data_IF_444435050659
#
_entry.id   IF_444435050659
#
_cell.length_a   1.000
_cell.length_b   1.000
_cell.length_c   1.000
_cell.angle_alpha   90.00
_cell.angle_beta   90.00
_cell.angle_gamma   90.00
#
_symmetry.space_group_name_H-M   'P 1'
#
loop_
_entity.id
_entity.type
_entity.pdbx_description
1 polymer ?
#
# COMPACT_ATOMS: atom_id res chain seq x y z
N UNK A 1 4.51 -15.81 -14.85
CA UNK A 1 4.40 -14.77 -13.82
C UNK A 1 4.91 -14.14 -13.03
N UNK A 2 6.22 -13.88 -12.99
CA UNK A 2 7.73 -13.05 -12.92
C UNK A 2 7.38 -12.01 -12.80
N UNK A 3 6.44 -11.49 -14.02
CA UNK A 3 6.37 -10.19 -14.14
C UNK A 3 5.40 -9.33 -13.05
N UNK A 4 4.30 -10.13 -13.22
CA UNK A 4 3.43 -9.57 -12.36
C UNK A 4 3.78 -10.07 -10.86
N UNK A 5 4.71 -11.26 -10.37
CA UNK A 5 5.48 -10.80 -8.97
C UNK A 5 6.62 -9.70 -8.66
N UNK A 6 6.81 -9.62 -9.95
CA UNK A 6 8.06 -8.15 -9.93
C UNK A 6 7.09 -6.97 -9.75
N UNK A 7 6.14 -6.59 -10.44
CA UNK A 7 5.26 -5.23 -10.14
C UNK A 7 4.51 -5.36 -8.83
N UNK A 8 3.81 -6.31 -8.31
CA UNK A 8 3.64 -6.60 -6.85
C UNK A 8 4.49 -7.02 -6.04
N UNK A 9 5.58 -7.17 -5.92
CA UNK A 9 6.50 -6.68 -4.59
C UNK A 9 6.94 -5.66 -4.80
N UNK A 10 6.81 -4.55 -5.85
CA UNK A 10 7.17 -3.23 -5.49
C UNK A 10 6.20 -2.47 -5.27
N UNK A 11 4.55 -2.79 -5.44
CA UNK A 11 3.27 -2.15 -4.83
C UNK A 11 3.34 -2.70 -3.63
N UNK A 12 4.20 -3.77 -2.83
CA UNK A 12 3.84 -4.36 -1.66
C UNK A 12 4.63 -3.51 -0.88
N UNK A 13 5.70 -3.53 -1.45
CA UNK A 13 7.06 -2.10 -0.61
C UNK A 13 6.54 -0.89 -0.59
N UNK A 14 6.45 -0.56 -1.55
CA UNK A 14 6.07 1.24 -2.04
C UNK A 14 4.79 1.57 -1.08
N UNK A 15 3.62 0.62 -0.91
CA UNK A 15 2.43 0.99 -0.61
C UNK A 15 2.39 0.68 0.81
N UNK A 16 2.84 -0.20 1.06
CA UNK A 16 2.52 -0.34 3.01
C UNK A 16 3.66 -0.20 3.85
N UNK A 17 5.10 0.10 3.17
CA UNK A 17 6.92 0.28 3.83
C UNK A 17 7.00 2.02 3.84
N UNK A 18 6.74 2.47 2.44
CA UNK A 18 7.78 4.12 2.13
C UNK A 18 6.64 4.85 2.23
N UNK A 19 5.26 4.65 1.57
CA UNK A 19 4.47 6.09 0.86
C UNK A 19 3.43 6.11 1.87
N UNK A 20 3.39 5.82 3.39
CA UNK A 20 2.39 6.06 3.79
C UNK A 20 2.41 7.17 4.43
N UNK A 21 4.09 7.88 5.20
CA UNK A 21 3.68 9.07 5.44
C UNK A 21 3.33 9.98 4.93
N UNK A 22 3.38 9.90 3.20
CA UNK A 22 3.28 10.89 2.56
C UNK A 22 1.72 11.35 2.47
N UNK A 23 0.94 9.73 3.01
CA UNK A 23 -0.52 10.27 2.58
C UNK A 23 -1.18 10.52 3.91
N UNK A 24 -0.39 10.62 5.01
CA UNK A 24 -0.99 11.16 6.52
C UNK A 24 -0.89 12.51 6.26
N UNK A 25 -0.75 13.67 5.81
CA UNK A 25 -0.64 14.55 5.31
C UNK A 25 -1.10 15.51 3.89
N UNK A 26 -2.07 14.58 3.53
CA UNK A 26 -2.63 14.65 2.33
C UNK A 26 -3.68 15.79 2.35
N UNK A 27 -3.84 16.84 1.02
CA UNK A 27 -5.04 17.92 1.59
C UNK A 27 -6.17 17.26 1.28
N UNK A 28 -7.53 17.94 1.43
CA UNK A 28 -8.70 17.86 1.60
C UNK A 28 -8.76 17.93 0.21
N UNK A 29 -10.12 16.75 -0.59
CA UNK A 29 -10.48 16.01 -1.49
C UNK A 29 -11.85 14.97 -1.41
N UNK A 30 -12.52 14.79 -2.17
CA UNK A 30 -13.72 14.51 -2.15
C UNK A 30 -13.21 12.34 -2.55
N UNK A 31 -13.37 11.75 -2.25
CA UNK A 31 -13.99 10.64 -2.79
C UNK A 31 -14.63 10.41 -3.72
N UNK A 32 -14.38 9.74 -4.98
CA UNK A 32 -15.07 9.76 -5.93
C UNK A 32 -15.18 8.23 -6.25
N UNK A 33 -14.83 6.78 -6.05
CA UNK A 33 -14.50 5.59 -6.39
C UNK A 33 -15.24 4.96 -5.04
N UNK A 34 -16.01 4.04 -5.07
CA UNK A 34 -16.84 3.07 -4.49
C UNK A 34 -15.70 2.40 -3.67
N UNK A 35 -14.58 1.46 -3.88
CA UNK A 35 -13.29 0.93 -3.97
C UNK A 35 -12.29 1.87 -2.56
N UNK A 36 -12.64 3.13 -2.70
CA UNK A 36 -12.07 3.49 -1.45
C UNK A 36 -11.26 4.83 -1.85
N UNK A 37 -10.92 5.67 -0.60
CA UNK A 37 -9.55 6.75 -0.94
C UNK A 37 -8.93 6.74 -0.01
N UNK A 38 -7.34 7.13 -0.27
CA UNK A 38 -6.28 7.17 0.30
C UNK A 38 -5.95 8.11 1.53
N UNK A 39 -7.41 8.94 1.65
CA UNK A 39 -7.09 9.62 2.85
C UNK A 39 -7.03 9.33 4.18
N UNK A 40 -6.34 9.91 4.96
CA UNK A 40 -5.57 9.66 6.38
C UNK A 40 -7.15 9.91 7.23
N UNK A 41 -7.82 10.35 6.55
CA UNK A 41 -9.22 10.90 7.78
C UNK A 41 -10.94 9.89 7.22
N UNK A 42 -10.22 9.54 6.09
CA UNK A 42 -11.07 8.46 5.67
C UNK A 42 -10.54 6.78 5.51
N UNK A 43 -10.95 6.33 4.51
CA UNK A 43 -10.61 4.82 3.78
C UNK A 43 -9.55 4.24 4.62
N UNK A 44 -8.64 5.11 4.64
CA UNK A 44 -6.99 4.32 4.76
C UNK A 44 -6.52 4.92 6.15
N UNK A 45 -6.33 4.34 6.66
CA UNK A 45 -5.48 4.42 8.20
C UNK A 45 -4.51 3.43 8.75
N UNK A 46 -3.26 3.50 8.43
CA UNK A 46 -2.27 2.78 8.96
C UNK A 46 -1.14 4.17 9.32
N UNK A 47 -0.08 3.11 9.82
CA UNK A 47 1.12 3.91 10.58
C UNK A 47 1.85 4.37 9.54
N UNK A 48 2.47 5.67 9.95
CA UNK A 48 3.60 6.10 8.90
C UNK A 48 4.46 5.26 8.79
N UNK A 49 5.16 4.26 9.73
CA UNK A 49 6.47 3.77 10.03
C UNK A 49 5.88 1.86 9.75
N UNK A 50 5.03 1.87 9.79
CA UNK A 50 4.69 0.55 8.77
C UNK A 50 5.44 -0.15 8.01
N UNK A 51 6.05 -1.34 8.22
CA UNK A 51 6.55 -2.94 7.49
C UNK A 51 6.22 -3.67 6.49
N UNK A 52 6.53 -3.91 5.17
CA UNK A 52 5.72 -4.96 4.23
C UNK A 52 5.92 -6.11 4.11
N UNK A 53 7.35 -6.33 5.13
CA UNK A 53 7.38 -7.72 5.35
C UNK A 53 6.66 -8.82 5.36
N UNK A 54 5.65 -8.84 6.47
CA UNK A 54 4.80 -10.39 6.03
C UNK A 54 3.99 -10.40 4.82
N UNK A 55 3.85 -9.51 3.84
CA UNK A 55 3.67 -9.70 2.26
C UNK A 55 4.28 -9.83 1.56
N UNK A 56 6.20 -9.20 1.77
CA UNK A 56 6.84 -9.60 0.67
C UNK A 56 7.16 -11.04 1.27
N UNK A 57 7.06 -11.81 2.23
CA UNK A 57 7.21 -12.57 2.50
C UNK A 57 6.09 -14.29 1.95
N UNK A 58 5.20 -13.70 2.46
CA UNK A 58 4.01 -14.34 1.60
C UNK A 58 4.03 -14.44 0.26
N UNK A 59 4.22 -13.21 -0.63
CA UNK A 59 4.45 -13.31 -2.40
C UNK A 59 5.64 -13.80 -2.30
N UNK A 60 7.04 -14.40 -1.92
CA UNK A 60 7.96 -15.29 -2.46
C UNK A 60 7.54 -16.34 -2.00
N UNK A 61 6.71 -16.76 -0.91
CA UNK A 61 6.70 -18.32 -0.26
C UNK A 61 5.34 -18.64 -1.80
N UNK A 62 4.32 -18.05 -1.76
CA UNK A 62 3.52 -18.11 -2.61
C UNK A 62 2.96 -18.31 -3.78
N UNK A 63 3.79 -17.58 -4.67
CA UNK A 63 3.92 -17.54 -5.99
C UNK A 63 5.07 -17.76 -7.12
N UNK A 64 4.48 -18.57 -8.21
CA UNK A 64 5.53 -18.84 -8.64
C UNK A 64 6.00 -17.93 -9.60
#
# INVERSE_FOLDING_TARGET
LATIKKWLSLFLFRFFEISQFKRSAVPNGPKVISGGALSPRGDWRAPSDGNARVWLDELEANVP
#
